data_IF_241317245949
#
_entry.id   IF_241317245949
#
_cell.length_a   1.000
_cell.length_b   1.000
_cell.length_c   1.000
_cell.angle_alpha   90.00
_cell.angle_beta   90.00
_cell.angle_gamma   90.00
#
_symmetry.space_group_name_H-M   'P 1'
#
loop_
_entity.id
_entity.type
_entity.pdbx_description
1 polymer ?
#
# COMPACT_ATOMS: atom_id res chain seq x y z
N UNK A 1 -16.92 43.18 -8.02
CA UNK A 1 -17.30 42.27 -9.06
C UNK A 1 -16.17 42.77 -10.30
N UNK A 2 -15.53 40.93 -10.64
CA UNK A 2 -14.23 41.21 -11.11
C UNK A 2 -14.76 40.16 -11.84
N UNK A 3 -15.47 40.36 -13.16
CA UNK A 3 -15.78 39.39 -13.84
C UNK A 3 -15.81 39.88 -15.45
N UNK A 4 -14.92 39.09 -16.01
CA UNK A 4 -14.42 39.45 -17.66
C UNK A 4 -13.56 38.82 -18.66
N UNK A 5 -12.54 38.14 -17.74
CA UNK A 5 -11.48 37.56 -18.44
C UNK A 5 -11.71 36.19 -18.79
N UNK A 6 -12.82 35.47 -18.30
CA UNK A 6 -12.72 33.55 -18.75
C UNK A 6 -13.56 33.56 -20.20
N UNK A 7 -14.19 34.55 -20.84
CA UNK A 7 -15.32 34.05 -21.86
C UNK A 7 -14.37 34.31 -23.13
N UNK A 8 -13.47 35.05 -23.51
CA UNK A 8 -12.44 35.25 -24.79
C UNK A 8 -12.05 33.58 -25.39
N UNK A 9 -11.21 32.49 -24.20
CA UNK A 9 -10.93 31.66 -24.22
C UNK A 9 -11.51 30.30 -24.92
N UNK A 10 -13.19 30.47 -25.10
CA UNK A 10 -13.70 29.58 -25.19
C UNK A 10 -14.49 29.73 -26.81
N UNK A 11 -14.23 30.76 -27.20
CA UNK A 11 -14.72 31.14 -28.55
C UNK A 11 -13.71 30.88 -29.58
N UNK A 12 -12.34 30.44 -29.46
CA UNK A 12 -11.55 30.30 -30.21
C UNK A 12 -11.11 28.86 -30.61
N UNK A 13 -12.50 28.13 -30.03
CA UNK A 13 -11.76 26.44 -30.33
C UNK A 13 -13.26 26.05 -31.13
N UNK A 14 -13.63 27.15 -31.83
CA UNK A 14 -14.57 26.43 -32.64
C UNK A 14 -15.11 26.73 -34.21
N UNK A 15 -13.87 27.56 -34.64
CA UNK A 15 -13.42 27.72 -35.98
C UNK A 15 -11.92 27.17 -36.64
N UNK A 16 -12.39 25.60 -36.54
CA UNK A 16 -10.93 25.17 -37.73
C UNK A 16 -12.25 23.79 -37.83
N UNK A 17 -13.29 23.95 -39.12
CA UNK A 17 -13.55 22.81 -39.51
C UNK A 17 -13.09 22.78 -41.00
N UNK A 18 -12.78 21.50 -41.41
CA UNK A 18 -13.02 21.16 -42.52
C UNK A 18 -11.37 21.59 -44.09
N UNK A 19 -10.78 20.24 -43.71
CA UNK A 19 -10.09 20.18 -44.49
C UNK A 19 -10.00 18.24 -45.00
N UNK A 20 -10.73 17.93 -45.63
CA UNK A 20 -10.42 16.16 -45.82
C UNK A 20 -9.18 15.38 -46.17
N UNK A 21 -8.98 14.45 -45.18
CA UNK A 21 -8.06 13.24 -45.53
C UNK A 21 -8.74 12.14 -45.34
N UNK A 22 -9.47 11.09 -45.78
CA UNK A 22 -10.18 9.82 -45.36
C UNK A 22 -9.01 9.24 -45.01
N UNK A 23 -8.23 8.83 -43.75
CA UNK A 23 -7.36 7.95 -43.49
C UNK A 23 -8.16 6.50 -42.80
N UNK A 24 -7.47 5.42 -43.28
CA UNK A 24 -8.47 3.97 -42.70
C UNK A 24 -8.69 3.79 -41.39
N UNK A 25 -9.84 3.44 -41.15
CA UNK A 25 -10.30 2.78 -39.80
C UNK A 25 -9.40 1.57 -39.00
N UNK A 26 -8.27 2.16 -38.02
CA UNK A 26 -7.52 1.19 -37.50
C UNK A 26 -8.40 1.58 -36.34
N UNK A 27 -9.17 0.62 -35.75
CA UNK A 27 -10.08 -0.02 -34.21
C UNK A 27 -8.78 0.69 -33.13
N UNK A 28 -8.59 1.10 -32.38
CA UNK A 28 -7.77 1.41 -31.36
C UNK A 28 -8.71 0.83 -29.95
N UNK A 29 -8.77 -0.45 -29.74
CA UNK A 29 -9.31 -0.38 -28.69
C UNK A 29 -9.12 0.64 -27.38
N UNK A 30 -9.98 0.50 -26.87
CA UNK A 30 -10.09 1.48 -25.52
C UNK A 30 -9.83 0.84 -24.52
N UNK A 31 -7.98 1.60 -24.85
CA UNK A 31 -7.38 2.07 -23.29
C UNK A 31 -8.03 3.14 -22.65
N UNK A 32 -9.28 2.92 -22.05
CA UNK A 32 -9.56 3.60 -20.37
C UNK A 32 -8.42 3.09 -19.56
N UNK A 33 -7.67 4.50 -19.83
CA UNK A 33 -6.42 4.51 -18.92
C UNK A 33 -7.33 4.58 -17.51
N UNK A 34 -7.17 3.69 -16.66
CA UNK A 34 -7.68 4.12 -14.82
C UNK A 34 -7.41 5.20 -14.59
N UNK A 35 -8.63 6.31 -14.86
CA UNK A 35 -8.59 7.47 -14.21
C UNK A 35 -7.91 7.24 -12.54
N UNK A 36 -7.00 7.47 -12.83
CA UNK A 36 -6.09 7.53 -11.42
C UNK A 36 -6.91 8.70 -10.44
N UNK A 37 -7.62 8.23 -9.84
CA UNK A 37 -8.78 8.60 -8.89
C UNK A 37 -8.05 9.75 -7.98
N UNK A 38 -7.84 10.94 -8.59
CA UNK A 38 -7.09 11.61 -7.75
C UNK A 38 -7.77 12.39 -6.63
N UNK A 39 -8.31 11.34 -5.25
CA UNK A 39 -8.54 11.55 -4.00
C UNK A 39 -8.03 12.39 -3.17
N UNK A 40 -8.56 13.94 -3.53
CA UNK A 40 -8.14 14.75 -2.80
C UNK A 40 -8.60 14.95 -1.83
N UNK A 41 -8.00 14.40 -0.88
CA UNK A 41 -7.97 13.77 0.20
C UNK A 41 -7.63 15.15 1.28
N UNK A 42 -7.28 15.79 1.89
CA UNK A 42 -6.27 16.36 2.65
C UNK A 42 -5.34 15.82 3.12
N UNK A 43 -3.90 16.07 2.92
CA UNK A 43 -2.69 15.40 3.17
C UNK A 43 -2.13 15.81 4.53
N UNK A 44 -1.58 15.08 5.36
CA UNK A 44 -0.94 15.69 6.29
C UNK A 44 0.78 15.29 6.48
N UNK A 45 1.18 15.85 6.29
CA UNK A 45 2.91 15.63 6.60
C UNK A 45 3.56 15.20 8.04
N UNK A 46 2.50 15.53 9.05
CA UNK A 46 3.04 14.69 10.25
C UNK A 46 1.57 14.60 11.14
N UNK A 47 1.51 13.31 12.18
CA UNK A 47 1.12 13.33 12.95
C UNK A 47 1.65 13.24 13.95
N UNK A 48 0.36 13.36 15.53
CA UNK A 48 1.13 13.74 16.66
C UNK A 48 0.97 12.35 17.06
N UNK A 49 2.28 11.90 17.60
CA UNK A 49 2.59 10.54 18.55
C UNK A 49 1.79 10.40 19.41
N UNK A 50 1.66 11.23 20.72
CA UNK A 50 0.57 11.14 22.17
C UNK A 50 -0.78 11.04 21.05
N UNK A 51 -1.31 11.23 20.03
CA UNK A 51 -2.94 11.11 20.15
C UNK A 51 -2.91 10.02 19.41
N UNK A 52 -1.77 9.21 18.69
CA UNK A 52 -2.19 7.85 18.64
C UNK A 52 -2.87 6.58 19.48
N UNK A 53 -3.79 5.86 19.23
CA UNK A 53 -4.18 5.16 20.49
C UNK A 53 -3.67 3.48 19.55
N UNK A 54 -3.80 3.29 18.91
CA UNK A 54 -3.12 2.19 18.16
C UNK A 54 -3.37 2.03 16.21
N UNK A 55 -2.65 0.91 16.08
CA UNK A 55 -2.05 1.38 14.66
C UNK A 55 -2.75 -0.44 13.86
N UNK A 56 -3.11 0.09 12.83
CA UNK A 56 -3.98 -1.53 11.74
C UNK A 56 -2.84 -1.44 10.76
N UNK A 57 -2.30 -2.41 10.12
CA UNK A 57 -1.21 -3.01 9.17
C UNK A 57 -2.33 -3.46 8.32
N UNK A 58 -2.74 -3.09 7.28
CA UNK A 58 -3.36 -3.51 6.01
C UNK A 58 -2.69 -4.46 5.49
N UNK A 59 -1.95 -3.77 4.79
CA UNK A 59 -0.83 -4.41 3.63
C UNK A 59 0.47 -4.24 3.81
N UNK A 60 1.62 -4.48 3.24
CA UNK A 60 3.40 -4.20 3.01
C UNK A 60 3.15 -2.90 2.67
N UNK A 61 2.11 -2.09 2.22
CA UNK A 61 1.63 -0.36 2.02
C UNK A 61 1.17 0.51 2.78
N UNK A 62 -0.12 -0.04 3.47
CA UNK A 62 -0.77 0.55 3.70
C UNK A 62 -0.91 0.63 5.76
N UNK A 63 -0.74 1.12 6.22
CA UNK A 63 -0.86 1.74 7.55
C UNK A 63 -1.70 2.19 8.14
N UNK A 64 -3.03 2.07 8.59
CA UNK A 64 -3.56 3.35 9.76
C UNK A 64 -3.73 3.35 10.84
N UNK A 65 -3.45 4.59 11.10
CA UNK A 65 -3.54 5.72 12.74
C UNK A 65 -4.27 5.85 13.18
N UNK A 66 -5.16 5.33 13.98
CA UNK A 66 -6.30 5.46 15.02
C UNK A 66 -5.68 6.90 15.99
N UNK A 67 -6.65 7.92 15.77
CA UNK A 67 -5.94 8.98 16.66
C UNK A 67 -7.13 8.84 17.70
N UNK A 68 -6.24 9.76 18.76
CA UNK A 68 -7.46 9.99 20.10
C UNK A 68 -8.29 11.15 19.15
N UNK A 69 -10.04 11.02 19.37
CA UNK A 69 -10.86 12.03 18.90
C UNK A 69 -11.56 11.18 17.79
N UNK A 70 -11.17 10.27 17.41
CA UNK A 70 -11.73 9.45 16.53
C UNK A 70 -11.51 9.03 15.11
N UNK A 71 -10.36 10.51 14.60
CA UNK A 71 -9.74 10.25 13.69
C UNK A 71 -9.32 8.91 12.85
N UNK A 72 -9.14 9.00 11.35
CA UNK A 72 -8.10 7.85 10.95
C UNK A 72 -7.52 8.10 10.01
N UNK A 73 -5.68 7.94 9.83
CA UNK A 73 -4.52 8.29 9.21
C UNK A 73 -5.04 7.44 8.08
N UNK A 74 -5.21 7.29 6.70
CA UNK A 74 -4.15 6.03 6.00
C UNK A 74 -2.86 6.56 6.23
N UNK A 75 -1.43 5.99 6.33
CA UNK A 75 -0.20 6.00 5.92
C UNK A 75 -0.10 5.19 4.78
N UNK A 76 -0.07 5.72 3.43
CA UNK A 76 0.40 5.17 2.28
C UNK A 76 2.04 5.04 1.65
N UNK A 77 2.79 4.04 2.28
CA UNK A 77 3.98 4.08 2.03
C UNK A 77 5.14 4.36 0.98
N UNK A 78 5.72 4.89 0.60
CA UNK A 78 6.16 5.30 -0.66
C UNK A 78 6.55 4.09 -1.66
N UNK A 79 7.06 2.82 -0.86
CA UNK A 79 7.41 1.46 -1.12
C UNK A 79 6.83 0.74 -0.65
N UNK A 80 6.82 -0.67 -0.80
CA UNK A 80 6.25 -1.82 -0.38
C UNK A 80 7.69 -1.68 0.51
N UNK A 81 7.12 -2.27 2.18
CA UNK A 81 7.60 -2.97 3.01
C UNK A 81 7.43 -4.37 3.50
N UNK A 82 8.67 -4.98 3.39
CA UNK A 82 8.25 -6.56 2.95
C UNK A 82 8.76 -6.82 4.37
N UNK A 83 7.86 -7.84 4.96
CA UNK A 83 7.41 -8.40 6.17
C UNK A 83 6.36 -7.08 6.71
N UNK A 84 5.72 -6.15 6.40
CA UNK A 84 4.86 -5.10 7.39
C UNK A 84 3.46 -6.32 7.24
N UNK A 85 3.05 -6.79 6.71
CA UNK A 85 1.53 -7.44 6.54
C UNK A 85 2.12 -8.49 7.77
N UNK A 86 2.95 -9.29 7.30
CA UNK A 86 3.40 -10.65 8.02
C UNK A 86 3.50 -10.12 9.85
N UNK A 87 4.02 -9.63 9.76
CA UNK A 87 4.35 -9.35 11.49
C UNK A 87 3.85 -8.17 12.40
N UNK A 88 2.93 -7.40 11.52
CA UNK A 88 1.98 -6.55 11.63
C UNK A 88 2.48 -5.38 12.88
N UNK A 89 3.81 -5.55 13.09
CA UNK A 89 4.48 -4.79 14.40
C UNK A 89 5.57 -4.08 13.64
N UNK A 90 5.83 -3.17 14.13
CA UNK A 90 6.80 -2.13 13.95
C UNK A 90 7.00 -1.50 15.14
N UNK A 91 8.93 -0.60 15.31
CA UNK A 91 8.83 0.04 15.96
C UNK A 91 8.76 1.63 15.18
N UNK A 92 8.91 3.04 15.71
CA UNK A 92 9.06 4.52 15.02
C UNK A 92 9.73 5.51 16.08
N UNK A 93 10.58 6.12 15.57
CA UNK A 93 11.74 6.68 16.76
C UNK A 93 10.57 8.70 16.35
N UNK A 94 10.88 8.83 17.62
CA UNK A 94 10.32 10.45 17.09
C UNK A 94 11.15 11.24 18.00
N UNK A 95 11.69 12.19 16.86
CA UNK A 95 13.08 13.09 16.81
C UNK A 95 11.56 14.73 17.69
N UNK A 96 10.74 15.17 17.04
CA UNK A 96 10.10 16.62 17.91
C UNK A 96 8.37 15.96 18.23
N UNK A 97 8.14 14.71 18.82
CA UNK A 97 7.14 14.08 19.34
C UNK A 97 5.67 13.85 18.00
N UNK A 98 6.46 14.33 16.68
CA UNK A 98 5.42 13.64 16.00
C UNK A 98 5.97 12.65 15.08
N UNK A 99 5.32 12.10 14.18
CA UNK A 99 5.27 10.88 13.10
C UNK A 99 5.06 11.70 11.85
N UNK A 100 6.42 11.78 10.86
CA UNK A 100 6.19 12.65 9.91
C UNK A 100 6.51 11.74 8.73
N UNK A 101 6.13 12.55 7.31
CA UNK A 101 6.35 11.60 6.15
C UNK A 101 7.79 12.21 6.13
N UNK A 102 8.63 10.58 5.38
CA UNK A 102 10.13 10.34 5.39
C UNK A 102 10.82 9.74 6.36
N UNK A 103 10.08 9.89 7.37
CA UNK A 103 10.54 9.42 8.78
C UNK A 103 10.43 7.78 8.46
N UNK A 104 11.22 6.93 9.56
CA UNK A 104 11.54 5.50 9.23
C UNK A 104 10.84 4.98 10.40
N UNK A 105 9.84 4.03 9.67
CA UNK A 105 9.78 2.35 10.49
C UNK A 105 10.59 1.76 10.32
N UNK A 106 10.75 0.91 11.86
CA UNK A 106 11.60 -0.97 11.61
C UNK A 106 10.51 -1.62 12.08
N UNK A 107 10.13 -2.79 11.16
CA UNK A 107 9.74 -3.45 11.46
C UNK A 107 10.10 -4.46 12.51
N UNK A 108 9.17 -5.25 13.43
CA UNK A 108 9.56 -5.96 14.40
C UNK A 108 9.17 -7.59 14.37
N UNK A 109 10.75 -8.52 14.37
CA UNK A 109 10.42 -9.65 13.78
C UNK A 109 10.90 -10.38 15.22
N UNK A 110 9.80 -11.31 15.17
CA UNK A 110 9.99 -12.40 16.21
C UNK A 110 11.42 -14.07 15.68
N UNK A 111 11.79 -13.45 16.92
CA UNK A 111 13.22 -14.64 16.71
C UNK A 111 12.26 -16.06 17.41
N UNK A 112 12.40 -17.16 16.56
CA UNK A 112 12.30 -18.54 16.72
C UNK A 112 13.24 -19.32 16.88
N UNK A 113 13.69 -19.11 18.34
CA UNK A 113 14.70 -19.60 19.31
C UNK A 113 16.08 -20.53 18.05
N UNK A 114 16.61 -19.37 17.43
CA UNK A 114 18.48 -19.85 16.96
C UNK A 114 18.84 -18.78 17.77
N UNK A 115 19.85 -19.03 18.79
CA UNK A 115 20.87 -18.64 19.28
C UNK A 115 22.14 -17.67 17.86
N UNK A 116 21.91 -16.64 17.55
CA UNK A 116 22.28 -16.16 16.58
C UNK A 116 22.93 -15.08 17.26
N UNK A 117 24.48 -14.78 17.06
CA UNK A 117 25.01 -13.45 17.23
C UNK A 117 23.80 -12.00 16.39
N UNK A 118 23.37 -11.88 17.02
CA UNK A 118 22.61 -10.42 16.35
C UNK A 118 21.90 -9.34 17.49
N UNK A 119 22.97 -8.99 18.61
CA UNK A 119 22.81 -7.75 19.42
C UNK A 119 23.88 -7.09 18.81
N UNK A 120 23.74 -6.86 17.43
CA UNK A 120 23.90 -5.31 17.04
C UNK A 120 24.00 -4.04 17.77
N UNK A 121 24.31 -3.01 17.25
CA UNK A 121 24.39 -2.07 18.03
C UNK A 121 23.23 -1.29 18.47
N UNK A 122 21.90 -1.80 18.75
CA UNK A 122 20.58 -1.34 18.84
C UNK A 122 19.90 -2.33 19.26
N UNK A 123 20.27 -3.49 20.33
CA UNK A 123 19.74 -5.13 20.37
C UNK A 123 19.56 -4.62 21.58
N UNK A 124 18.18 -4.05 22.30
CA UNK A 124 16.98 -4.03 23.23
C UNK A 124 16.18 -4.77 23.16
N UNK A 125 15.76 -5.61 22.43
CA UNK A 125 14.86 -6.37 22.23
C UNK A 125 14.80 -7.00 23.51
N UNK A 126 13.09 -6.05 24.14
CA UNK A 126 12.19 -6.97 25.21
C UNK A 126 11.83 -7.63 24.61
N UNK A 127 11.40 -9.42 25.34
CA UNK A 127 10.83 -10.07 24.55
C UNK A 127 11.12 -10.87 23.31
N UNK A 128 12.43 -10.83 23.22
CA UNK A 128 12.68 -11.42 21.68
C UNK A 128 12.22 -10.80 20.49
N UNK A 129 11.79 -9.88 20.24
CA UNK A 129 11.77 -8.94 18.94
C UNK A 129 13.09 -7.93 18.28
N UNK A 130 13.26 -8.38 18.06
CA UNK A 130 14.59 -7.78 17.05
C UNK A 130 14.04 -6.53 15.73
N UNK A 131 14.73 -5.68 15.65
CA UNK A 131 14.51 -4.63 14.73
C UNK A 131 14.74 -4.86 13.55
N UNK A 132 13.94 -4.96 12.59
CA UNK A 132 14.15 -5.76 10.94
C UNK A 132 14.54 -4.36 10.03
N UNK A 133 14.05 -4.41 8.87
CA UNK A 133 14.25 -3.66 7.58
C UNK A 133 13.43 -2.44 8.12
N UNK A 134 14.17 -1.37 7.50
CA UNK A 134 13.63 0.10 7.75
C UNK A 134 12.67 0.29 6.75
N UNK A 135 11.43 1.22 7.08
CA UNK A 135 10.68 1.45 5.70
C UNK A 135 9.93 3.48 5.83
N UNK A 136 10.57 3.97 4.74
CA UNK A 136 10.10 4.89 4.94
C UNK A 136 8.64 5.73 5.04
N UNK A 137 8.15 6.56 5.65
CA UNK A 137 7.00 6.90 5.90
C UNK A 137 6.15 7.78 4.37
N UNK A 138 4.92 7.75 4.06
CA UNK A 138 4.36 8.25 3.58
C UNK A 138 3.40 9.52 4.14
N UNK A 139 2.16 10.36 3.29
CA UNK A 139 1.94 10.97 3.67
C UNK A 139 0.41 10.43 4.07
N UNK A 140 -0.11 11.07 5.54
CA UNK A 140 -1.45 10.74 6.01
C UNK A 140 -2.63 11.07 5.64
N UNK A 141 -3.18 9.92 4.85
CA UNK A 141 -4.86 10.87 4.54
C UNK A 141 -5.58 10.44 5.47
N UNK A 142 -6.71 11.51 5.91
CA UNK A 142 -7.87 11.49 6.65
C UNK A 142 -8.79 10.49 5.74
N UNK A 143 -9.42 9.47 6.47
CA UNK A 143 -10.28 8.47 6.07
C UNK A 143 -11.65 8.53 6.59
N UNK A 144 -12.77 8.92 5.86
CA UNK A 144 -14.08 8.76 6.34
C UNK A 144 -14.31 6.92 6.54
N UNK A 145 -15.37 7.36 7.62
CA UNK A 145 -15.45 6.15 8.39
C UNK A 145 -16.12 5.11 7.51
N UNK A 146 -16.59 4.87 6.34
CA UNK A 146 -17.29 4.52 4.93
C UNK A 146 -15.45 4.16 4.34
N UNK A 147 -14.53 4.41 4.51
CA UNK A 147 -13.47 4.10 4.04
C UNK A 147 -12.47 3.15 4.72
N UNK A 148 -12.81 3.42 5.69
CA UNK A 148 -12.34 2.76 7.44
C UNK A 148 -12.84 1.40 7.35
N UNK A 149 -14.39 1.69 7.10
CA UNK A 149 -14.73 0.11 6.76
C UNK A 149 -14.96 -1.24 5.92
N UNK A 150 -14.24 -0.23 4.92
CA UNK A 150 -13.81 -0.60 3.38
C UNK A 150 -12.39 -1.48 3.80
N UNK A 151 -11.43 -0.85 4.54
CA UNK A 151 -10.04 -1.41 5.00
C UNK A 151 -10.18 -2.83 5.91
N UNK A 152 -11.58 -2.64 6.59
CA UNK A 152 -11.57 -3.86 7.61
C UNK A 152 -12.17 -5.10 6.86
N UNK A 153 -13.49 -4.61 6.28
CA UNK A 153 -14.04 -5.66 5.45
C UNK A 153 -12.23 -6.42 4.79
N UNK A 154 -11.88 -5.58 4.23
CA UNK A 154 -10.60 -5.96 2.66
C UNK A 154 -9.96 -7.13 3.63
N UNK A 155 -9.34 -6.41 5.11
CA UNK A 155 -8.47 -7.68 6.22
C UNK A 155 -8.91 -8.37 6.59
N UNK A 156 -10.21 -8.66 6.27
CA UNK A 156 -11.45 -9.74 7.48
C UNK A 156 -11.71 -11.28 6.72
N UNK A 157 -11.85 -10.79 4.97
CA UNK A 157 -11.46 -11.32 3.82
C UNK A 157 -11.27 -13.15 4.01
N UNK A 158 -11.72 -14.34 4.63
CA UNK A 158 -10.79 -15.10 4.84
C UNK A 158 -10.23 -15.65 3.50
N UNK A 159 -8.49 -15.73 3.88
CA UNK A 159 -7.72 -16.46 2.92
C UNK A 159 -8.96 -17.26 1.93
N UNK A 160 -8.61 -17.48 0.58
CA UNK A 160 -9.60 -18.33 0.17
C UNK A 160 -8.43 -19.63 0.51
N UNK A 161 -9.28 -20.75 0.94
CA UNK A 161 -8.70 -21.70 1.59
C UNK A 161 -8.38 -22.70 0.01
N UNK A 162 -7.08 -22.63 0.30
CA UNK A 162 -6.46 -22.63 -1.07
C UNK A 162 -6.55 -24.28 -1.15
N UNK A 163 -7.77 -24.54 -2.02
CA UNK A 163 -8.28 -26.15 -1.97
C UNK A 163 -6.62 -27.00 -2.87
N UNK A 164 -6.25 -27.91 -2.38
CA UNK A 164 -5.12 -28.41 -2.23
C UNK A 164 -4.73 -28.95 -4.11
N UNK A 165 -4.11 -28.27 -4.55
CA UNK A 165 -4.23 -28.76 -5.89
C UNK A 165 -3.99 -30.02 -6.20
N UNK A 166 -4.85 -30.67 -7.19
CA UNK A 166 -4.94 -32.47 -6.79
C UNK A 166 -3.42 -32.34 -7.60
N UNK A 167 -2.54 -33.44 -6.79
CA UNK A 167 -1.25 -33.52 -7.24
C UNK A 167 -1.49 -34.90 -8.31
N UNK A 168 -0.49 -33.96 -9.31
CA UNK A 168 -0.44 -35.54 -10.41
C UNK A 168 -0.06 -36.51 -9.34
N UNK A 169 -1.11 -37.90 -9.53
CA UNK A 169 -0.92 -38.98 -9.69
C UNK A 169 0.58 -39.24 -10.00
N UNK A 170 1.58 -40.13 -10.05
CA UNK A 170 2.98 -40.36 -10.10
C UNK A 170 1.99 -41.23 -11.26
N UNK A 171 2.71 -40.71 -12.81
CA UNK A 171 2.44 -41.99 -14.36
C UNK A 171 3.59 -42.82 -13.93
N UNK A 172 2.85 -44.07 -13.73
CA UNK A 172 3.54 -45.22 -13.48
C UNK A 172 5.16 -44.85 -15.18
N UNK A 173 5.95 -45.16 -14.67
CA UNK A 173 6.81 -45.03 -15.68
C UNK A 173 7.11 -46.50 -15.98
N UNK A 174 6.60 -46.99 -16.84
CA UNK A 174 6.61 -48.59 -18.08
C UNK A 174 8.22 -48.57 -17.86
N UNK A 175 9.05 -49.73 -17.50
CA UNK A 175 9.85 -49.94 -17.58
C UNK A 175 10.07 -51.11 -18.93
N UNK A 176 10.16 -50.55 -20.13
CA UNK A 176 10.16 -51.57 -20.92
C UNK A 176 11.35 -52.17 -20.93
N UNK A 177 11.47 -53.45 -20.95
CA UNK A 177 11.96 -54.60 -20.55
C UNK A 177 12.48 -55.20 -21.88
N UNK A 178 13.50 -54.02 -22.13
CA UNK A 178 14.03 -54.57 -23.90
C UNK A 178 14.66 -55.92 -23.44
N UNK A 179 13.79 -57.09 -24.67
CA UNK A 179 14.19 -58.62 -24.59
C UNK A 179 15.57 -58.53 -26.10
N UNK A 180 16.66 -59.26 -25.87
CA UNK A 180 17.62 -59.58 -26.63
C UNK A 180 17.76 -61.36 -26.55
#
# INVERSE_FOLDING_TARGET
MITGKLILYKRIYKLVAVLSVALPMAAAAGQEDPEEKNIDRESRACISVRQIRHTDVIDDQNILFFMRGGTVYLNMLPRRCTMLRREKRFMYETRTGGLCRREHIRILTQDIGSGGVGGGLFGSGINNLMGGVMCSLGAFYELSEEDVEAFKMATQEPAPKAKPLPMPEPEEVDVQKNEG
#
